data_IF_518092335005
#
_entry.id   IF_518092335005
#
_cell.length_a   1.000
_cell.length_b   1.000
_cell.length_c   1.000
_cell.angle_alpha   90.00
_cell.angle_beta   90.00
_cell.angle_gamma   90.00
#
_symmetry.space_group_name_H-M   'P 1'
#
loop_
_entity.id
_entity.type
_entity.pdbx_description
1 polymer ?
#
# COMPACT_ATOMS: atom_id res chain seq x y z
N UNK A 1 6.81 3.05 30.95
CA UNK A 1 6.54 4.34 30.63
C UNK A 1 7.19 4.45 29.67
N UNK A 2 7.61 4.57 28.59
CA UNK A 2 8.09 4.50 26.87
C UNK A 2 6.60 4.54 26.07
N UNK A 3 5.73 3.37 26.65
CA UNK A 3 4.86 2.99 25.45
C UNK A 3 4.11 4.01 26.07
N UNK A 4 3.50 4.64 27.30
CA UNK A 4 2.24 5.46 27.75
C UNK A 4 2.45 6.87 26.69
N UNK A 5 4.05 7.04 26.64
CA UNK A 5 4.13 7.99 26.41
C UNK A 5 3.95 8.28 24.82
N UNK A 6 4.22 7.23 24.01
CA UNK A 6 4.16 7.21 22.35
C UNK A 6 2.81 6.58 22.43
N UNK A 7 1.93 6.37 23.09
CA UNK A 7 0.19 6.54 23.10
C UNK A 7 -0.34 8.01 22.76
N UNK A 8 -0.46 8.12 21.42
CA UNK A 8 -1.09 9.28 21.10
C UNK A 8 -2.64 9.39 20.88
N UNK A 9 -3.34 10.29 21.68
CA UNK A 9 -4.76 10.08 21.52
C UNK A 9 -5.48 10.71 20.24
N UNK A 10 -5.58 10.17 19.71
CA UNK A 10 -6.37 10.42 18.39
C UNK A 10 -7.96 10.91 18.53
N UNK A 11 -7.81 11.80 19.16
CA UNK A 11 -9.47 12.36 19.41
C UNK A 11 -10.02 13.61 18.66
N UNK A 12 -11.04 13.68 18.24
CA UNK A 12 -11.53 14.72 17.57
C UNK A 12 -12.99 15.94 18.35
N UNK A 13 -12.94 14.77 18.74
CA UNK A 13 -14.39 15.30 20.13
C UNK A 13 -14.71 14.83 21.25
N UNK A 14 -15.14 15.46 22.41
CA UNK A 14 -14.96 15.33 23.93
C UNK A 14 -16.10 14.42 24.53
N UNK A 15 -16.40 13.81 23.72
CA UNK A 15 -17.63 13.02 24.96
C UNK A 15 -16.93 11.59 24.92
N UNK A 16 -17.19 10.84 25.81
CA UNK A 16 -16.66 9.88 27.19
C UNK A 16 -17.16 8.25 25.96
N UNK A 17 -16.32 8.09 25.55
CA UNK A 17 -16.53 6.99 24.36
C UNK A 17 -16.33 5.63 25.20
N UNK A 18 -17.57 4.82 25.10
CA UNK A 18 -17.74 3.45 25.70
C UNK A 18 -16.14 2.21 25.12
N UNK A 19 -15.99 2.79 23.86
CA UNK A 19 -15.14 1.67 23.56
C UNK A 19 -13.11 2.20 22.95
N UNK A 20 -11.91 1.45 23.16
CA UNK A 20 -10.96 2.32 22.58
C UNK A 20 -10.63 0.91 21.67
N UNK A 21 -10.11 1.82 20.61
CA UNK A 21 -9.01 0.59 19.30
C UNK A 21 -7.73 1.09 19.53
N UNK A 22 -6.71 0.36 19.34
CA UNK A 22 -4.93 0.19 18.91
C UNK A 22 -4.88 0.09 18.09
N UNK A 23 -4.06 1.45 17.52
CA UNK A 23 -3.82 1.07 15.89
C UNK A 23 -2.25 1.10 16.00
N UNK A 24 -1.48 0.02 15.39
CA UNK A 24 -0.52 -0.06 15.32
C UNK A 24 0.08 0.99 14.05
N UNK A 25 0.33 2.38 14.13
CA UNK A 25 0.77 3.28 13.07
C UNK A 25 1.48 2.92 12.45
N UNK A 26 1.11 2.84 11.01
CA UNK A 26 2.04 2.76 9.83
C UNK A 26 1.49 4.31 8.90
N UNK A 27 2.35 5.26 8.70
CA UNK A 27 1.85 6.39 8.11
C UNK A 27 0.90 6.36 6.89
N UNK A 28 1.02 5.13 5.99
CA UNK A 28 0.10 4.80 4.86
C UNK A 28 -1.41 4.71 5.47
N UNK A 29 -1.33 3.90 6.46
CA UNK A 29 -2.43 3.10 6.77
C UNK A 29 -3.61 3.70 7.54
N UNK A 30 -2.80 5.61 8.04
CA UNK A 30 -4.06 6.25 8.57
C UNK A 30 -5.15 7.00 7.67
N UNK A 31 -4.92 6.62 6.45
CA UNK A 31 -5.84 7.27 4.94
C UNK A 31 -7.09 6.68 5.25
N UNK A 32 -6.63 4.96 5.70
CA UNK A 32 -7.95 4.06 5.49
C UNK A 32 -8.84 4.10 6.49
N UNK A 33 -8.83 4.89 7.77
CA UNK A 33 -8.94 5.65 9.01
C UNK A 33 -9.57 6.25 9.08
N UNK A 34 -9.46 7.51 8.18
CA UNK A 34 -9.93 8.77 8.32
C UNK A 34 -11.65 8.60 8.20
N UNK A 35 -12.10 7.71 7.85
CA UNK A 35 -13.99 7.89 7.87
C UNK A 35 -13.96 7.51 9.16
N UNK A 36 -12.97 6.95 10.14
CA UNK A 36 -13.60 6.64 11.20
C UNK A 36 -14.16 7.56 12.20
N UNK A 37 -14.03 8.72 11.64
CA UNK A 37 -14.53 10.27 12.76
C UNK A 37 -15.94 10.15 12.42
N UNK A 38 -16.08 9.81 11.20
CA UNK A 38 -17.69 10.27 10.94
C UNK A 38 -18.45 8.86 11.00
N UNK A 39 -17.94 7.88 10.80
CA UNK A 39 -19.22 6.66 11.02
C UNK A 39 -18.74 6.50 12.42
N UNK A 40 -18.61 6.57 13.62
CA UNK A 40 -18.40 5.99 14.96
C UNK A 40 -17.87 7.05 16.54
N UNK A 41 -18.58 7.71 16.71
CA UNK A 41 -18.98 8.28 18.13
C UNK A 41 -18.53 7.47 19.26
N UNK A 42 -18.91 6.36 19.02
CA UNK A 42 -18.44 5.42 20.42
C UNK A 42 -17.71 4.85 21.01
N UNK A 43 -16.43 5.34 19.63
CA UNK A 43 -15.53 4.78 19.78
C UNK A 43 -13.82 5.67 19.75
N UNK A 44 -12.76 5.45 20.53
CA UNK A 44 -11.61 5.92 20.65
C UNK A 44 -10.76 5.71 19.95
N UNK A 45 -9.83 6.46 19.29
CA UNK A 45 -8.70 5.85 18.54
C UNK A 45 -7.14 5.91 19.75
N UNK A 46 -6.45 5.53 19.46
CA UNK A 46 -5.35 5.79 20.30
C UNK A 46 -4.14 5.03 19.14
N UNK A 47 -3.15 5.37 18.92
CA UNK A 47 -1.97 5.06 17.89
C UNK A 47 -1.03 5.07 18.73
N UNK A 48 -0.69 3.99 17.97
CA UNK A 48 0.83 3.82 18.62
C UNK A 48 1.80 3.88 17.20
N UNK A 49 3.15 4.49 17.46
CA UNK A 49 3.86 4.12 16.47
C UNK A 49 4.85 3.43 16.32
N UNK A 50 4.78 2.51 15.21
CA UNK A 50 5.26 1.03 15.10
C UNK A 50 7.01 0.93 15.16
N UNK A 51 7.11 1.63 15.52
CA UNK A 51 8.55 2.06 15.75
C UNK A 51 9.20 1.36 17.34
N UNK A 52 8.30 2.08 18.30
CA UNK A 52 8.13 1.04 19.23
C UNK A 52 8.17 -0.17 19.63
N UNK A 53 7.41 -0.68 18.88
CA UNK A 53 7.54 -2.23 18.52
C UNK A 53 8.95 -2.67 18.38
N UNK A 54 9.32 -1.83 17.81
CA UNK A 54 10.87 -2.58 16.76
C UNK A 54 11.71 -2.34 17.94
N UNK A 55 11.95 -1.22 18.69
CA UNK A 55 12.56 -0.74 19.60
C UNK A 55 13.08 -2.15 20.47
N UNK A 56 11.20 -2.17 20.98
CA UNK A 56 11.43 -3.54 22.19
C UNK A 56 11.58 -4.61 21.86
N UNK A 57 11.49 -5.15 20.51
CA UNK A 57 11.79 -6.43 19.86
C UNK A 57 12.92 -6.51 19.45
N UNK A 58 13.72 -4.85 19.19
CA UNK A 58 15.57 -5.89 19.05
C UNK A 58 15.94 -5.82 20.61
N UNK A 59 15.51 -5.44 21.78
CA UNK A 59 16.08 -5.61 22.91
C UNK A 59 15.72 -7.19 22.93
N UNK A 60 15.22 -8.17 22.44
CA UNK A 60 14.52 -9.62 23.04
C UNK A 60 15.60 -9.92 22.06
N UNK A 61 16.30 -9.36 20.90
CA UNK A 61 16.69 -10.11 19.97
C UNK A 61 18.22 -9.33 19.53
N UNK A 62 18.41 -8.91 20.91
CA UNK A 62 19.59 -7.77 20.40
C UNK A 62 21.30 -9.08 20.12
N UNK A 63 21.35 -10.35 20.02
CA UNK A 63 22.17 -11.01 20.15
C UNK A 63 21.70 -11.32 18.31
N UNK A 64 21.18 -11.01 17.78
CA UNK A 64 21.33 -11.55 16.38
C UNK A 64 21.77 -9.77 15.21
N UNK A 65 22.32 -8.77 16.44
CA UNK A 65 22.89 -7.81 15.78
C UNK A 65 22.14 -7.16 14.84
N UNK A 66 20.66 -6.81 14.87
CA UNK A 66 19.52 -6.45 14.13
C UNK A 66 19.28 -7.04 12.38
N UNK A 67 19.69 -8.47 12.84
CA UNK A 67 19.81 -9.19 11.60
C UNK A 67 18.06 -9.85 11.37
N UNK A 68 17.44 -9.74 12.64
CA UNK A 68 16.37 -10.26 12.44
C UNK A 68 15.10 -9.99 11.32
N UNK A 69 14.53 -10.34 10.61
CA UNK A 69 13.99 -9.55 9.73
C UNK A 69 12.06 -10.68 9.30
N UNK A 70 11.88 -10.03 8.59
CA UNK A 70 10.41 -11.07 7.98
C UNK A 70 10.55 -12.38 7.54
N UNK A 71 12.15 -12.54 6.93
CA UNK A 71 12.11 -13.94 6.69
C UNK A 71 12.94 -14.92 7.30
N UNK A 72 13.95 -14.52 8.30
CA UNK A 72 14.61 -15.41 8.73
C UNK A 72 14.15 -15.49 10.00
N UNK A 73 12.98 -14.87 10.96
CA UNK A 73 11.71 -14.91 12.04
C UNK A 73 11.06 -16.67 11.91
N UNK A 74 11.05 -16.66 11.24
CA UNK A 74 10.56 -17.89 10.66
C UNK A 74 11.19 -18.88 11.19
N UNK A 75 12.54 -18.94 11.09
CA UNK A 75 13.77 -20.35 11.39
C UNK A 75 13.50 -20.45 12.77
N UNK A 76 13.40 -22.27 12.83
CA UNK A 76 13.06 -22.99 13.66
C UNK A 76 14.30 -22.78 14.74
N UNK A 77 15.10 -22.20 15.43
CA UNK A 77 15.68 -22.38 16.11
C UNK A 77 15.67 -22.30 17.73
N UNK A 78 16.20 -22.89 18.58
CA UNK A 78 15.93 -22.76 20.10
C UNK A 78 15.69 -21.10 20.67
N UNK A 79 16.55 -21.06 20.21
CA UNK A 79 17.15 -19.32 20.85
C UNK A 79 16.38 -18.42 20.01
N UNK A 80 16.01 -18.02 18.93
CA UNK A 80 15.02 -17.70 18.40
C UNK A 80 13.92 -18.21 18.77
N UNK A 81 12.86 -19.58 19.88
CA UNK A 81 12.06 -19.77 19.79
C UNK A 81 11.95 -19.05 21.21
N UNK A 82 12.73 -19.06 22.12
CA UNK A 82 13.16 -18.52 23.87
C UNK A 82 12.77 -17.40 23.48
N UNK A 83 13.37 -16.31 22.57
CA UNK A 83 13.40 -15.40 22.61
C UNK A 83 11.59 -14.83 21.74
N UNK A 84 11.11 -15.12 21.37
CA UNK A 84 9.73 -14.94 21.13
C UNK A 84 8.88 -15.08 22.10
N UNK A 85 9.08 -15.87 23.12
CA UNK A 85 8.38 -16.83 24.34
C UNK A 85 8.23 -15.42 25.62
N UNK A 86 10.25 -15.03 25.48
CA UNK A 86 10.27 -14.10 26.43
C UNK A 86 9.51 -12.88 25.96
N UNK A 87 9.57 -12.42 24.24
CA UNK A 87 8.98 -10.94 23.80
C UNK A 87 7.40 -10.95 24.07
N UNK A 88 6.31 -12.52 23.91
CA UNK A 88 5.03 -12.13 24.09
C UNK A 88 4.47 -11.99 25.62
N UNK A 89 5.47 -12.55 26.51
CA UNK A 89 5.14 -12.67 27.77
C UNK A 89 5.31 -11.47 28.38
N UNK A 90 6.35 -10.64 27.66
CA UNK A 90 6.53 -8.90 28.13
C UNK A 90 5.01 -8.38 27.72
N UNK A 91 4.86 -8.42 26.28
CA UNK A 91 4.26 -7.94 25.47
C UNK A 91 2.55 -8.10 26.00
N UNK A 92 2.01 -9.51 26.49
CA UNK A 92 0.89 -10.08 27.46
C UNK A 92 1.13 -8.81 28.60
N UNK A 93 1.83 -9.08 29.29
CA UNK A 93 1.71 -8.03 31.08
C UNK A 93 2.18 -6.79 30.43
N UNK A 94 2.26 -6.12 29.14
CA UNK A 94 2.66 -4.67 28.76
C UNK A 94 0.93 -4.58 28.40
N UNK A 95 0.14 -4.94 27.73
CA UNK A 95 -1.16 -4.87 27.25
C UNK A 95 -2.07 -5.37 28.60
N UNK A 96 -1.89 -6.03 29.12
CA UNK A 96 -2.54 -6.09 30.50
C UNK A 96 -2.72 -5.03 31.28
N UNK A 97 -1.42 -4.29 31.83
CA UNK A 97 -1.58 -2.94 32.74
C UNK A 97 -2.23 -1.71 31.49
N UNK A 98 -1.78 -1.50 29.99
CA UNK A 98 -2.53 -0.81 29.12
C UNK A 98 -4.17 -0.78 28.89
N UNK A 99 -4.26 -2.35 29.24
CA UNK A 99 -6.03 -2.57 28.94
C UNK A 99 -6.51 -2.23 30.23
N UNK A 100 -6.04 -2.45 31.38
CA UNK A 100 -6.37 -1.96 32.55
C UNK A 100 -6.78 -0.62 32.65
N UNK A 101 -5.81 0.58 32.09
CA UNK A 101 -6.06 1.55 32.01
C UNK A 101 -7.04 2.41 30.85
N UNK A 102 -7.14 1.43 29.91
CA UNK A 102 -7.63 2.35 28.57
C UNK A 102 -8.69 1.68 27.80
N UNK A 103 -9.46 0.18 28.81
CA UNK A 103 -10.05 -0.39 28.28
C UNK A 103 -10.22 -0.94 26.60
N UNK A 104 -9.07 -1.27 26.14
CA UNK A 104 -8.84 -1.47 24.66
C UNK A 104 -10.10 -2.86 24.21
N UNK A 105 -10.74 -2.53 23.35
CA UNK A 105 -12.11 -3.59 22.47
C UNK A 105 -11.23 -3.86 21.29
N UNK A 106 -9.95 -3.51 20.66
CA UNK A 106 -9.36 -4.16 19.51
C UNK A 106 -8.10 -3.66 19.05
N UNK A 107 -7.16 -4.51 18.81
CA UNK A 107 -5.89 -3.76 17.81
C UNK A 107 -5.82 -3.70 16.83
N UNK A 108 -5.86 -2.94 15.81
CA UNK A 108 -5.76 -2.95 13.90
C UNK A 108 -4.20 -2.78 13.78
N UNK A 109 -3.59 -3.71 13.25
CA UNK A 109 -2.40 -4.10 12.56
C UNK A 109 -2.92 -3.38 10.96
N UNK A 110 -2.00 -3.40 10.02
CA UNK A 110 -1.56 -2.87 8.63
C UNK A 110 -0.71 -4.65 8.02
N UNK A 111 -0.54 -5.39 8.48
CA UNK A 111 0.55 -6.28 7.60
C UNK A 111 0.77 -7.50 8.54
N UNK A 112 -0.11 -9.03 8.18
CA UNK A 112 -0.13 -9.88 9.26
C UNK A 112 1.59 -10.28 9.06
N UNK A 113 2.42 -10.15 8.01
CA UNK A 113 3.96 -10.21 8.17
C UNK A 113 4.58 -9.69 8.84
N UNK A 114 4.95 -8.41 9.23
CA UNK A 114 5.71 -8.18 10.72
C UNK A 114 6.45 -8.66 11.55
N UNK A 115 7.43 -8.98 11.52
CA UNK A 115 7.92 -9.42 12.35
C UNK A 115 7.84 -9.14 14.27
N UNK A 116 7.62 -7.76 13.98
CA UNK A 116 7.79 -7.17 15.26
C UNK A 116 6.32 -7.19 15.96
N UNK A 117 5.54 -7.70 15.27
CA UNK A 117 3.79 -7.61 15.66
C UNK A 117 3.53 -9.21 15.82
N UNK A 118 4.39 -10.16 15.28
CA UNK A 118 3.85 -11.46 15.31
C UNK A 118 3.16 -11.87 16.86
N UNK A 119 4.48 -11.53 17.79
CA UNK A 119 3.88 -12.00 19.14
C UNK A 119 2.99 -11.68 19.54
N UNK A 120 2.51 -10.37 19.42
CA UNK A 120 1.49 -9.34 20.06
C UNK A 120 0.12 -9.49 19.65
N UNK A 121 -0.10 -10.44 18.68
CA UNK A 121 -1.13 -10.93 18.61
C UNK A 121 -1.68 -12.09 19.38
N UNK A 122 -0.99 -13.00 19.43
CA UNK A 122 -0.85 -13.71 21.15
C UNK A 122 -0.80 -12.88 22.21
N UNK A 123 0.06 -11.89 22.57
CA UNK A 123 -0.11 -11.33 23.53
C UNK A 123 -1.62 -10.66 23.81
N UNK A 124 -2.12 -10.38 22.70
CA UNK A 124 -3.79 -9.60 22.43
C UNK A 124 -4.92 -10.44 22.92
N UNK A 125 -4.85 -11.74 22.49
CA UNK A 125 -5.33 -12.86 22.47
C UNK A 125 -5.53 -13.24 24.11
N UNK A 126 -4.00 -13.58 24.73
CA UNK A 126 -3.93 -13.76 26.57
C UNK A 126 -4.90 -12.67 26.66
N UNK A 127 -4.73 -11.73 26.60
CA UNK A 127 -5.87 -10.01 27.05
C UNK A 127 -7.01 -9.92 26.89
N UNK A 128 -7.54 -11.12 25.97
CA UNK A 128 -9.02 -11.19 25.58
C UNK A 128 -9.61 -9.99 24.64
N UNK A 129 -8.37 -9.34 23.78
CA UNK A 129 -8.18 -7.92 22.97
C UNK A 129 -7.98 -8.86 21.42
N UNK A 130 -9.42 -8.14 20.79
CA UNK A 130 -9.51 -8.67 19.62
C UNK A 130 -8.24 -8.05 18.69
N UNK A 131 -7.72 -8.70 17.72
CA UNK A 131 -6.55 -8.47 17.08
C UNK A 131 -6.63 -8.94 15.46
N UNK A 132 -7.26 -7.58 14.96
CA UNK A 132 -7.73 -7.49 13.58
C UNK A 132 -6.13 -6.72 12.54
N UNK A 133 -6.04 -7.75 11.27
CA UNK A 133 -5.23 -6.85 10.29
C UNK A 133 -5.84 -6.67 8.99
N UNK A 134 -6.00 -5.35 8.97
CA UNK A 134 -5.91 -4.81 7.26
C UNK A 134 -5.17 -4.57 6.78
N UNK A 135 -4.46 -5.86 5.97
CA UNK A 135 -3.22 -6.11 5.23
C UNK A 135 -3.81 -5.63 3.91
N UNK A 136 -2.65 -4.27 3.92
CA UNK A 136 -2.61 -3.67 2.61
C UNK A 136 -2.00 -3.50 1.48
N UNK A 137 -1.31 -4.84 1.66
CA UNK A 137 -0.50 -5.16 0.34
C UNK A 137 -1.04 -6.33 -0.50
N UNK A 138 -2.23 -5.90 -0.66
CA UNK A 138 -3.40 -6.84 -1.60
C UNK A 138 -3.43 -6.66 -3.55
N UNK A 139 -2.21 -5.92 -3.60
CA UNK A 139 -2.12 -6.38 -5.20
C UNK A 139 -0.98 -7.58 -5.79
N UNK A 140 -1.77 -8.41 -6.23
CA UNK A 140 -0.67 -9.65 -6.35
C UNK A 140 -0.82 -9.89 -8.01
N UNK A 141 0.18 -9.95 -8.70
CA UNK A 141 -0.09 -9.99 -10.45
C UNK A 141 0.03 -11.62 -10.28
N UNK A 142 -0.09 -12.26 -11.48
CA UNK A 142 -0.45 -13.36 -12.33
C UNK A 142 0.96 -14.10 -12.14
N UNK A 143 1.94 -13.76 -11.99
CA UNK A 143 3.55 -14.02 -11.74
C UNK A 143 3.66 -14.35 -10.44
N UNK A 144 3.29 -13.67 -9.47
CA UNK A 144 3.43 -13.70 -8.09
C UNK A 144 2.83 -14.91 -7.33
N UNK A 145 1.37 -15.46 -7.53
CA UNK A 145 1.00 -16.18 -6.95
C UNK A 145 1.18 -17.52 -6.63
N UNK A 146 1.99 -17.95 -7.24
CA UNK A 146 3.16 -19.35 -7.21
C UNK A 146 4.08 -18.69 -5.97
N UNK A 147 5.17 -17.81 -5.78
CA UNK A 147 5.76 -17.23 -4.83
C UNK A 147 5.04 -16.73 -3.51
N UNK A 148 4.36 -16.24 -3.61
CA UNK A 148 3.16 -15.90 -2.28
C UNK A 148 2.90 -16.88 -1.87
N UNK A 149 2.56 -18.58 -2.72
CA UNK A 149 1.69 -19.64 -1.97
C UNK A 149 2.88 -19.94 -1.53
N UNK A 150 3.83 -19.93 -1.81
CA UNK A 150 5.56 -20.75 -1.28
C UNK A 150 5.86 -20.26 -0.45
N UNK A 151 6.21 -18.99 -0.44
CA UNK A 151 6.15 -17.99 0.76
C UNK A 151 5.03 -18.57 2.26
N UNK A 152 3.64 -18.34 1.97
CA UNK A 152 3.12 -18.38 3.08
C UNK A 152 2.80 -19.63 3.73
N UNK A 153 2.80 -20.65 2.37
CA UNK A 153 2.89 -22.22 3.58
C UNK A 153 3.62 -21.99 4.32
N UNK A 154 5.29 -21.13 4.32
CA UNK A 154 6.08 -21.77 5.41
C UNK A 154 5.89 -21.38 6.72
N UNK A 155 4.73 -19.83 6.42
CA UNK A 155 4.58 -19.12 7.73
C UNK A 155 3.60 -19.53 8.90
N UNK A 156 4.01 -19.65 10.18
CA UNK A 156 3.25 -20.29 11.15
C UNK A 156 2.05 -19.52 11.54
N UNK A 157 1.35 -20.36 12.48
CA UNK A 157 0.01 -19.68 12.81
C UNK A 157 -0.40 -18.00 12.99
N UNK A 158 -0.70 -17.35 12.30
CA UNK A 158 -1.61 -16.30 12.66
C UNK A 158 -2.42 -16.14 13.89
N UNK A 159 -1.61 -15.57 15.43
CA UNK A 159 -2.82 -15.77 16.43
C UNK A 159 -3.83 -14.46 16.64
N UNK A 160 -3.95 -13.69 15.60
CA UNK A 160 -4.55 -12.91 15.53
C UNK A 160 -6.46 -13.62 15.10
N UNK A 161 -7.62 -12.70 15.18
CA UNK A 161 -8.67 -12.93 15.04
C UNK A 161 -9.33 -12.86 13.43
N UNK A 162 -8.91 -11.33 12.93
CA UNK A 162 -9.41 -11.41 11.82
C UNK A 162 -8.21 -11.21 11.09
N UNK A 163 -8.24 -11.56 9.20
CA UNK A 163 -7.03 -11.20 8.47
C UNK A 163 -7.76 -10.28 7.57
N UNK A 164 -8.28 -8.95 6.98
CA UNK A 164 -9.27 -8.17 6.28
C UNK A 164 -8.18 -7.71 4.55
N UNK A 165 -8.84 -8.24 3.69
CA UNK A 165 -8.15 -7.75 2.26
C UNK A 165 -8.58 -6.55 1.61
N UNK A 166 -8.40 -6.39 1.27
CA UNK A 166 -9.09 -5.00 -0.11
C UNK A 166 -9.86 -5.90 -1.07
N UNK A 167 -9.16 -7.40 -1.72
CA UNK A 167 -9.72 -7.44 -3.12
C UNK A 167 -9.57 -9.82 -2.65
N UNK A 168 -9.83 -10.33 -3.41
CA UNK A 168 -9.89 -11.75 -3.34
C UNK A 168 -8.79 -12.61 -3.37
N UNK A 169 -7.60 -11.58 -4.33
CA UNK A 169 -6.73 -12.77 -4.45
C UNK A 169 -5.93 -13.18 -3.94
N UNK A 170 -5.19 -12.48 -3.18
CA UNK A 170 -4.42 -12.78 -1.56
C UNK A 170 -5.45 -13.54 -0.70
N UNK A 171 -6.63 -13.22 -0.28
CA UNK A 171 -7.04 -14.04 0.07
C UNK A 171 -7.41 -15.52 0.01
N UNK A 172 -7.67 -15.61 -1.03
CA UNK A 172 -7.66 -17.09 -1.63
C UNK A 172 -5.97 -17.53 -1.65
N UNK A 173 -5.15 -16.63 -1.80
CA UNK A 173 -3.75 -17.62 -1.60
C UNK A 173 -3.32 -18.13 -0.19
N UNK A 174 -4.34 -17.24 1.04
CA UNK A 174 -3.92 -17.74 2.37
C UNK A 174 -4.95 -18.52 2.47
N UNK A 175 -6.02 -18.97 2.00
CA UNK A 175 -6.74 -19.99 2.34
C UNK A 175 -6.78 -21.37 2.29
N UNK A 176 -5.98 -21.59 1.40
CA UNK A 176 -4.98 -22.72 0.71
C UNK A 176 -3.90 -23.09 1.90
N UNK A 177 -3.42 -22.35 2.85
CA UNK A 177 -2.76 -22.37 3.53
C UNK A 177 -2.94 -22.38 5.14
N UNK A 178 -1.99 -23.07 5.93
CA UNK A 178 -2.17 -23.40 7.40
C UNK A 178 -2.14 -22.29 8.32
N UNK A 179 -2.07 -21.13 7.90
CA UNK A 179 -1.48 -19.63 8.53
C UNK A 179 -2.95 -19.43 10.02
N UNK A 180 -4.46 -19.59 9.22
CA UNK A 180 -5.35 -19.32 9.89
C UNK A 180 -6.66 -19.89 8.65
N UNK A 181 -7.81 -20.40 9.89
CA UNK A 181 -8.89 -20.78 9.14
C UNK A 181 -9.54 -19.76 7.86
N UNK A 182 -9.79 -20.63 7.42
CA UNK A 182 -10.83 -19.54 6.25
C UNK A 182 -11.59 -18.83 7.07
N UNK A 183 -12.19 -18.97 7.57
CA UNK A 183 -13.85 -17.98 8.40
C UNK A 183 -12.97 -16.72 9.04
N UNK A 184 -11.79 -16.57 9.17
CA UNK A 184 -11.01 -15.55 9.64
C UNK A 184 -10.55 -14.48 8.37
N UNK A 185 -10.29 -15.25 7.59
CA UNK A 185 -9.70 -14.55 6.12
C UNK A 185 -11.32 -13.87 5.48
N UNK A 186 -11.34 -12.00 5.29
CA UNK A 186 -12.57 -11.57 5.29
C UNK A 186 -12.33 -10.63 3.59
N UNK A 187 -12.52 -10.31 2.88
CA UNK A 187 -12.92 -9.14 1.86
C UNK A 187 -13.51 -8.04 2.28
N UNK A 188 -13.22 -6.74 2.69
CA UNK A 188 -14.07 -6.07 2.92
C UNK A 188 -13.64 -4.50 2.28
N UNK A 189 -13.06 -4.97 1.11
CA UNK A 189 -12.88 -3.90 0.02
C UNK A 189 -11.78 -2.44 0.79
N UNK A 190 -11.44 -1.32 -0.20
CA UNK A 190 -10.45 -0.69 0.27
C UNK A 190 -10.80 0.62 0.93
N UNK A 191 -10.53 0.80 2.22
CA UNK A 191 -11.53 1.92 2.59
C UNK A 191 -11.43 3.11 2.52
N UNK A 192 -9.81 3.16 2.22
CA UNK A 192 -9.46 4.75 1.69
C UNK A 192 -10.20 5.54 0.60
N UNK A 193 -10.73 4.51 -0.45
CA UNK A 193 -11.49 4.60 -1.79
C UNK A 193 -12.97 4.85 -1.46
N UNK A 194 -13.51 4.62 -0.30
CA UNK A 194 -14.79 5.21 0.11
C UNK A 194 -14.78 6.25 -0.13
N UNK A 195 -13.76 7.37 -0.28
CA UNK A 195 -13.81 8.54 -1.06
C UNK A 195 -14.51 8.72 -1.59
N UNK A 196 -13.76 7.86 -2.92
CA UNK A 196 -14.68 8.57 -4.10
C UNK A 196 -16.05 8.28 -4.37
N UNK A 197 -16.75 7.14 -3.65
CA UNK A 197 -17.74 6.77 -4.05
C UNK A 197 -18.76 7.77 -3.19
N UNK A 198 -18.87 8.60 -2.01
CA UNK A 198 -19.26 9.08 -1.29
C UNK A 198 -19.74 11.08 -1.95
N UNK A 199 -18.18 11.45 -2.67
CA UNK A 199 -18.46 12.68 -3.32
C UNK A 199 -18.93 13.01 -4.88
N UNK A 200 -20.11 13.62 -4.75
CA UNK A 200 -20.38 14.38 -6.30
C UNK A 200 -19.36 15.19 -6.24
N UNK A 201 -18.31 14.70 -6.94
CA UNK A 201 -16.91 15.39 -7.56
C UNK A 201 -17.25 16.23 -8.71
N UNK A 202 -17.63 17.10 -8.10
CA UNK A 202 -17.53 18.52 -9.04
C UNK A 202 -16.28 18.54 -9.82
N UNK A 203 -16.19 18.55 -11.17
CA UNK A 203 -15.15 18.31 -11.88
C UNK A 203 -14.43 19.93 -11.89
N UNK A 204 -13.66 19.78 -10.72
CA UNK A 204 -12.64 20.95 -10.71
C UNK A 204 -11.35 21.20 -12.04
N UNK A 205 -11.41 22.65 -11.96
CA UNK A 205 -10.28 22.57 -13.19
C UNK A 205 -9.06 21.06 -13.40
N UNK A 206 -8.69 20.91 -14.51
CA UNK A 206 -7.86 19.98 -15.06
C UNK A 206 -6.48 21.06 -14.79
N UNK A 207 -6.01 20.93 -13.91
CA UNK A 207 -4.81 21.31 -13.76
C UNK A 207 -3.15 21.13 -14.29
N UNK A 208 -2.68 19.96 -13.98
CA UNK A 208 -1.49 19.24 -14.20
C UNK A 208 -1.80 17.56 -14.82
N UNK A 209 -0.75 17.19 -15.13
CA UNK A 209 -0.56 16.12 -15.66
C UNK A 209 0.94 14.97 -14.52
N UNK A 210 0.01 14.25 -13.52
CA UNK A 210 0.18 13.79 -12.53
C UNK A 210 1.18 12.40 -12.49
N UNK A 211 2.45 12.41 -12.22
CA UNK A 211 3.10 10.91 -12.36
C UNK A 211 3.47 10.58 -10.89
N UNK A 212 2.97 9.65 -10.66
CA UNK A 212 3.60 8.92 -9.34
C UNK A 212 4.61 8.12 -9.76
N UNK A 213 5.73 8.30 -9.07
CA UNK A 213 7.40 8.13 -9.03
C UNK A 213 7.26 6.90 -8.86
N UNK A 214 8.25 6.01 -8.38
CA UNK A 214 8.25 4.28 -8.35
C UNK A 214 9.39 4.15 -7.67
N UNK A 215 9.79 3.12 -6.71
CA UNK A 215 10.72 3.13 -6.51
C UNK A 215 11.16 1.38 -7.17
N UNK A 216 11.85 1.17 -8.02
CA UNK A 216 11.99 0.16 -8.83
C UNK A 216 12.40 -1.42 -8.40
N UNK A 217 13.09 -1.23 -7.32
CA UNK A 217 13.27 -2.44 -6.64
C UNK A 217 12.54 -2.82 -5.84
N UNK A 218 11.36 -2.25 -5.57
CA UNK A 218 9.82 -2.74 -4.61
C UNK A 218 8.87 -3.09 -5.75
N UNK A 219 8.34 -2.89 -6.95
CA UNK A 219 8.01 -3.41 -7.99
C UNK A 219 7.28 -4.83 -7.64
N UNK A 220 7.90 -5.85 -7.58
CA UNK A 220 8.01 -7.00 -7.04
C UNK A 220 8.11 -7.83 -5.97
N UNK A 221 6.52 -7.90 -5.08
CA UNK A 221 7.15 -8.14 -3.94
C UNK A 221 7.23 -9.64 -3.06
N UNK A 222 7.51 -10.84 -4.13
CA UNK A 222 8.00 -11.87 -3.71
C UNK A 222 8.57 -12.51 -5.09
N UNK A 223 9.89 -12.26 -5.17
CA UNK A 223 10.37 -13.10 -6.05
C UNK A 223 11.61 -13.56 -5.98
N UNK A 224 11.55 -15.32 -5.77
CA UNK A 224 13.02 -15.92 -5.46
C UNK A 224 13.39 -16.10 -6.95
N UNK A 225 15.05 -16.11 -7.53
CA UNK A 225 15.06 -16.72 -8.85
C UNK A 225 14.91 -17.92 -9.51
N UNK A 226 14.35 -19.15 -8.17
CA UNK A 226 14.45 -19.73 -9.08
C UNK A 226 12.86 -20.12 -9.99
N UNK A 227 11.57 -18.74 -9.52
CA UNK A 227 10.55 -18.80 -9.90
C UNK A 227 10.82 -18.31 -11.23
N UNK A 228 11.55 -16.87 -11.42
CA UNK A 228 11.98 -16.81 -12.97
C UNK A 228 12.47 -17.42 -13.57
N UNK A 229 13.10 -18.42 -13.33
CA UNK A 229 13.98 -19.72 -14.19
C UNK A 229 12.36 -19.89 -14.81
N UNK A 230 11.69 -20.47 -14.05
CA UNK A 230 10.30 -21.35 -14.21
C UNK A 230 9.85 -20.67 -14.81
N UNK A 231 9.62 -19.35 -15.46
CA UNK A 231 8.80 -18.61 -16.42
C UNK A 231 9.85 -18.30 -17.54
N UNK A 232 10.84 -18.79 -17.15
CA UNK A 232 12.09 -18.18 -18.23
C UNK A 232 12.70 -16.95 -18.74
N UNK A 233 12.53 -16.16 -17.39
CA UNK A 233 12.82 -15.06 -17.72
C UNK A 233 14.16 -14.61 -16.47
N UNK A 234 14.61 -13.79 -16.90
CA UNK A 234 16.46 -13.70 -16.38
C UNK A 234 16.07 -12.17 -15.82
N UNK A 235 16.40 -11.92 -14.35
CA UNK A 235 16.44 -10.73 -13.66
C UNK A 235 16.41 -9.71 -14.70
N UNK A 236 17.69 -9.62 -15.09
CA UNK A 236 18.05 -8.50 -15.86
C UNK A 236 17.28 -8.22 -16.79
N UNK A 237 16.69 -9.25 -17.62
CA UNK A 237 15.14 -8.47 -18.24
C UNK A 237 14.19 -7.64 -17.16
N UNK A 238 14.12 -8.16 -16.22
CA UNK A 238 13.38 -7.13 -15.52
C UNK A 238 13.94 -5.96 -15.27
N UNK A 239 14.03 -4.92 -16.05
CA UNK A 239 14.79 -3.50 -16.06
C UNK A 239 13.97 -3.15 -15.91
N UNK A 240 13.14 -2.84 -14.84
CA UNK A 240 12.86 -2.11 -14.50
C UNK A 240 12.94 0.10 -13.66
N UNK A 241 14.35 -0.44 -13.35
CA UNK A 241 15.10 0.58 -13.23
C UNK A 241 15.13 1.58 -14.50
N UNK A 242 16.06 0.88 -15.51
CA UNK A 242 15.88 2.04 -16.82
C UNK A 242 14.63 1.86 -17.40
N UNK A 243 14.04 1.23 -17.18
CA UNK A 243 11.79 1.51 -18.20
C UNK A 243 11.94 3.05 -17.30
N UNK A 244 12.02 2.74 -15.75
CA UNK A 244 11.36 4.00 -15.09
C UNK A 244 12.63 5.31 -15.75
N UNK A 245 13.52 5.18 -15.51
CA UNK A 245 14.27 6.34 -15.89
C UNK A 245 14.07 6.41 -17.48
N UNK A 246 13.70 5.97 -18.44
CA UNK A 246 13.53 6.52 -19.60
C UNK A 246 12.48 7.06 -20.09
N UNK A 247 11.70 6.75 -18.91
CA UNK A 247 9.91 6.78 -18.75
C UNK A 247 10.39 8.40 -18.22
N UNK A 248 10.79 8.86 -16.77
CA UNK A 248 11.48 10.02 -17.18
C UNK A 248 11.80 11.31 -18.09
N UNK A 249 13.09 10.55 -19.16
CA UNK A 249 13.37 11.66 -19.43
C UNK A 249 12.78 11.35 -20.60
N UNK A 250 11.24 11.09 -21.33
CA UNK A 250 10.59 11.05 -22.30
C UNK A 250 9.42 12.55 -22.20
N UNK A 251 9.26 11.86 -20.34
CA UNK A 251 8.52 13.19 -19.50
C UNK A 251 9.04 14.48 -19.71
N UNK A 252 10.49 14.62 -19.33
CA UNK A 252 10.99 16.02 -19.10
C UNK A 252 11.15 16.24 -20.60
N UNK A 253 11.59 15.83 -22.14
CA UNK A 253 11.84 16.26 -23.33
C UNK A 253 10.49 16.15 -23.20
N UNK A 254 9.64 16.21 -23.20
CA UNK A 254 8.14 16.69 -23.52
C UNK A 254 7.55 17.68 -23.23
N UNK A 255 7.68 17.75 -21.25
CA UNK A 255 7.66 18.98 -20.70
C UNK A 255 8.25 20.33 -21.33
N UNK A 256 9.69 19.80 -21.43
CA UNK A 256 10.40 21.15 -22.29
C UNK A 256 9.71 21.69 -23.95
N UNK A 257 8.95 21.19 -24.12
CA UNK A 257 7.91 21.34 -25.49
C UNK A 257 6.99 21.86 -25.63
N UNK A 258 6.29 21.93 -23.80
CA UNK A 258 4.81 22.03 -23.79
C UNK A 258 4.85 22.85 -22.43
N UNK A 259 6.15 24.17 -22.42
CA UNK A 259 6.20 24.88 -21.10
C UNK A 259 4.78 25.40 -20.57
N UNK A 260 3.55 25.58 -20.97
CA UNK A 260 2.08 25.83 -20.47
C UNK A 260 1.20 24.45 -20.04
N UNK A 261 1.99 23.40 -20.30
CA UNK A 261 1.69 21.93 -19.35
C UNK A 261 2.16 21.98 -18.23
N UNK A 262 1.89 21.92 -16.93
CA UNK A 262 2.02 21.42 -15.80
C UNK A 262 2.75 20.60 -15.07
N UNK A 263 3.14 19.61 -15.08
CA UNK A 263 3.72 17.93 -14.72
C UNK A 263 4.37 18.36 -12.98
N UNK A 264 3.22 17.06 -12.48
CA UNK A 264 3.77 17.11 -11.16
C UNK A 264 4.24 15.92 -10.84
N UNK A 265 5.34 15.45 -10.48
CA UNK A 265 5.90 14.01 -10.02
C UNK A 265 5.38 14.06 -8.62
N UNK A 266 4.82 12.98 -8.24
CA UNK A 266 4.59 12.47 -6.39
C UNK A 266 5.52 11.23 -6.46
N UNK A 267 6.37 11.47 -5.41
CA UNK A 267 7.50 10.55 -4.89
C UNK A 267 6.05 10.59 -3.33
N UNK A 268 7.16 9.18 -2.43
CA UNK A 268 6.78 8.97 -1.40
C UNK A 268 7.94 9.96 -0.58
N UNK A 269 7.26 10.17 0.82
CA UNK A 269 8.02 11.14 1.72
C UNK A 269 9.54 10.83 2.22
N UNK A 270 9.26 9.12 2.59
CA UNK A 270 10.37 8.27 3.01
C UNK A 270 11.80 8.08 2.01
N UNK A 271 11.56 8.89 0.68
CA UNK A 271 12.57 8.87 -0.28
C UNK A 271 12.96 9.91 -0.58
N UNK A 272 12.88 11.19 -0.26
CA UNK A 272 13.58 12.53 0.15
C UNK A 272 14.64 12.82 1.43
N UNK A 273 14.18 11.97 2.34
CA UNK A 273 15.26 11.54 3.13
C UNK A 273 16.51 10.86 2.88
N UNK A 274 16.17 10.10 1.55
CA UNK A 274 17.12 9.21 1.43
C UNK A 274 18.08 10.13 -0.27
N UNK A 275 16.98 10.83 -0.75
CA UNK A 275 17.59 11.99 -1.89
C UNK A 275 19.01 12.65 -2.06
N UNK A 276 19.71 11.89 -2.23
CA UNK A 276 21.36 12.04 -2.46
C UNK A 276 21.45 12.32 -3.91
N UNK A 277 21.30 13.56 -4.15
CA UNK A 277 20.86 14.13 -5.12
C UNK A 277 22.21 14.31 -6.28
N UNK A 278 23.82 14.04 -5.75
CA UNK A 278 24.34 13.20 -6.49
C UNK A 278 24.07 11.99 -7.06
N UNK A 279 23.17 10.97 -6.44
CA UNK A 279 23.37 9.72 -6.91
C UNK A 279 21.55 9.41 -7.89
N UNK A 280 21.51 8.97 -9.51
CA UNK A 280 21.11 9.09 -10.37
C UNK A 280 19.84 8.55 -9.70
N UNK A 281 18.87 9.41 -9.54
CA UNK A 281 17.80 8.81 -8.86
C UNK A 281 16.20 10.01 -9.95
N UNK A 282 15.23 8.91 -10.03
CA UNK A 282 13.86 9.75 -10.92
C UNK A 282 13.58 10.80 -10.10
N UNK A 283 13.66 11.34 -8.83
CA UNK A 283 13.39 12.50 -8.39
C UNK A 283 14.72 13.66 -8.89
N UNK A 284 15.99 12.95 -8.69
CA UNK A 284 17.44 14.11 -9.38
C UNK A 284 16.99 14.40 -10.19
N UNK A 285 16.45 13.38 -11.59
CA UNK A 285 16.41 13.60 -12.58
C UNK A 285 14.95 14.59 -13.06
N UNK A 286 14.25 14.70 -12.36
CA UNK A 286 12.77 15.99 -12.08
C UNK A 286 13.76 17.21 -11.82
N UNK A 287 14.33 17.00 -10.39
CA UNK A 287 15.13 18.15 -9.98
C UNK A 287 16.15 18.83 -10.65
N UNK A 288 17.13 18.25 -10.94
CA UNK A 288 18.00 18.78 -11.96
C UNK A 288 17.66 18.97 -13.51
N UNK A 289 16.31 18.49 -13.81
CA UNK A 289 16.26 19.45 -15.09
C UNK A 289 15.56 20.85 -15.24
N UNK A 290 15.54 21.33 -14.13
CA UNK A 290 14.95 22.67 -13.67
C UNK A 290 14.46 23.85 -14.87
N UNK A 291 12.88 22.58 -15.07
CA UNK A 291 11.82 22.91 -15.72
C UNK A 291 11.27 23.51 -15.26
N UNK A 292 9.97 25.21 -15.31
CA UNK A 292 9.44 25.45 -14.75
C UNK A 292 8.36 24.92 -14.05
N UNK A 293 7.73 24.55 -15.23
CA UNK A 293 6.53 23.62 -15.02
C UNK A 293 6.83 22.02 -14.69
N UNK A 294 7.69 21.74 -14.19
CA UNK A 294 8.05 20.11 -13.81
C UNK A 294 7.70 20.63 -11.80
N UNK A 295 7.15 19.85 -11.62
CA UNK A 295 7.28 19.98 -9.75
C UNK A 295 7.62 18.52 -9.35
N UNK A 296 8.55 18.86 -8.31
CA UNK A 296 8.39 17.52 -7.64
C UNK A 296 7.62 17.58 -6.30
N UNK A 297 6.95 16.80 -5.82
CA UNK A 297 5.84 16.77 -4.60
C UNK A 297 5.97 15.87 -4.11
N UNK A 298 5.93 16.04 -2.27
CA UNK A 298 5.70 14.48 -1.11
C UNK A 298 4.68 15.52 -0.46
N UNK A 299 4.28 14.30 0.35
CA UNK A 299 3.62 14.14 2.05
C UNK A 299 1.85 15.10 1.01
N UNK A 300 1.79 15.36 -0.05
CA UNK A 300 0.25 15.95 -0.62
C UNK A 300 -0.76 14.76 -0.74
N UNK A 301 -1.69 14.94 -0.17
CA UNK A 301 -2.99 13.37 -0.75
C UNK A 301 -3.10 13.57 -1.75
N UNK A 302 -2.74 12.17 -1.87
CA UNK A 302 -2.59 11.61 -3.47
C UNK A 302 -4.02 11.69 -4.29
N UNK A 303 -5.11 11.54 -3.33
CA UNK A 303 -6.48 11.46 -3.78
C UNK A 303 -6.75 13.15 -4.45
N UNK A 304 -6.32 13.93 -3.86
CA UNK A 304 -7.19 15.53 -3.59
C UNK A 304 -6.03 15.38 -5.17
N UNK A 305 -4.78 15.18 -5.31
CA UNK A 305 -3.64 15.29 -6.54
C UNK A 305 -4.57 14.70 -8.03
N UNK A 306 -4.89 13.34 -7.57
CA UNK A 306 -5.96 12.72 -8.84
C UNK A 306 -6.83 13.48 -9.24
N UNK A 307 -8.05 14.34 -8.08
CA UNK A 307 -8.72 14.92 -8.08
C UNK A 307 -8.55 16.22 -9.11
N UNK A 308 -7.66 16.80 -9.28
CA UNK A 308 -7.28 18.10 -9.91
C UNK A 308 -6.22 17.52 -10.97
N UNK A 309 -6.41 16.38 -11.63
CA UNK A 309 -5.11 16.03 -13.06
C UNK A 309 -5.91 15.90 -13.71
N UNK A 310 -5.17 16.05 -15.04
CA UNK A 310 -5.71 16.09 -16.05
C UNK A 310 -6.12 14.32 -17.00
N UNK A 311 -4.43 13.69 -16.40
CA UNK A 311 -4.44 12.72 -16.61
C UNK A 311 -3.75 11.85 -15.42
N UNK A 312 -3.19 10.71 -15.39
CA UNK A 312 -2.49 10.02 -14.30
C UNK A 312 -1.58 9.20 -15.00
N UNK A 313 -0.04 9.33 -14.77
CA UNK A 313 0.85 8.33 -14.98
C UNK A 313 1.60 7.90 -14.07
N UNK A 314 1.75 6.54 -14.43
CA UNK A 314 2.26 5.95 -13.36
C UNK A 314 2.66 3.80 -13.83
N UNK A 315 3.12 3.45 -12.93
CA UNK A 315 3.21 1.94 -12.84
C UNK A 315 2.46 0.98 -11.96
N UNK A 316 2.60 0.09 -11.52
CA UNK A 316 1.63 -1.23 -10.73
C UNK A 316 1.49 -0.02 -8.97
N UNK A 317 0.78 0.76 -8.99
CA UNK A 317 0.17 1.27 -8.33
C UNK A 317 -1.80 1.29 -7.93
N UNK A 318 -1.96 1.24 -6.37
CA UNK A 318 -3.04 1.58 -6.29
C UNK A 318 -4.22 2.46 -7.26
N UNK A 319 -3.01 3.71 -6.75
CA UNK A 319 -3.54 5.33 -7.27
C UNK A 319 -3.91 4.83 -8.87
N UNK A 320 -3.36 4.10 -9.65
CA UNK A 320 -4.07 3.96 -10.75
C UNK A 320 -5.52 3.50 -10.89
N UNK A 321 -5.99 2.75 -10.03
CA UNK A 321 -7.37 2.12 -9.91
C UNK A 321 -8.01 3.09 -9.09
N UNK A 322 -7.59 3.94 -8.24
CA UNK A 322 -8.15 5.13 -7.60
C UNK A 322 -8.34 6.06 -8.71
N UNK A 323 -7.53 6.46 -9.45
CA UNK A 323 -8.23 7.27 -10.96
C UNK A 323 -8.89 6.70 -11.61
N UNK A 324 -9.16 5.76 -11.84
CA UNK A 324 -10.15 4.79 -12.68
C UNK A 324 -11.61 5.25 -11.82
N UNK A 325 -11.76 5.38 -10.76
CA UNK A 325 -13.23 5.31 -9.96
C UNK A 325 -13.32 6.85 -10.44
N UNK A 326 -12.38 7.67 -10.73
CA UNK A 326 -12.68 9.31 -11.14
C UNK A 326 -13.10 9.05 -12.49
N UNK A 327 -13.18 7.99 -13.53
CA UNK A 327 -12.76 8.09 -14.97
C UNK A 327 -11.47 8.71 -15.48
N UNK A 328 -10.45 9.36 -15.20
CA UNK A 328 -8.90 10.01 -15.14
C UNK A 328 -9.17 8.90 -16.57
N UNK A 329 -7.90 9.98 -17.81
CA UNK A 329 -7.21 8.68 -18.76
C UNK A 329 -5.81 8.78 -17.64
N UNK A 330 -5.46 7.01 -17.96
CA UNK A 330 -4.42 6.89 -17.09
C UNK A 330 -3.36 5.78 -18.24
N UNK A 331 -2.05 6.43 -17.98
CA UNK A 331 -0.99 5.76 -19.10
C UNK A 331 -0.45 5.08 -18.40
N UNK A 332 -0.01 3.63 -18.40
CA UNK A 332 0.58 2.94 -18.18
C UNK A 332 2.24 2.76 -18.92
N UNK A 333 3.46 3.16 -18.73
CA UNK A 333 4.62 2.74 -19.39
C UNK A 333 4.23 1.37 -19.75
N UNK A 334 5.12 0.68 -20.86
CA UNK A 334 5.83 -0.61 -20.94
C UNK A 334 6.81 -0.61 -21.60
N UNK A 335 7.50 0.97 -21.61
CA UNK A 335 8.68 0.43 -22.15
C UNK A 335 9.76 -0.37 -21.95
N UNK A 336 10.58 -1.03 -22.98
CA UNK A 336 11.56 -1.98 -23.02
C UNK A 336 11.40 -3.07 -22.42
N UNK A 337 9.81 -3.66 -21.61
CA UNK A 337 9.38 -4.86 -21.30
C UNK A 337 9.12 -5.89 -22.11
N UNK A 338 9.26 -7.01 -21.90
CA UNK A 338 8.99 -8.26 -23.28
C UNK A 338 7.67 -8.73 -22.72
N UNK A 339 6.86 -8.86 -23.49
CA UNK A 339 5.41 -9.24 -23.46
C UNK A 339 4.85 -10.09 -22.13
N UNK A 340 6.03 -11.24 -22.05
CA UNK A 340 5.92 -12.06 -20.80
C UNK A 340 5.81 -11.16 -19.49
N UNK A 341 6.71 -10.45 -19.62
CA UNK A 341 6.87 -9.34 -17.93
C UNK A 341 5.48 -8.77 -17.76
N UNK A 342 5.37 -7.88 -19.10
CA UNK A 342 3.87 -6.90 -18.90
C UNK A 342 2.80 -7.89 -18.85
N UNK A 343 2.47 -8.98 -19.32
CA UNK A 343 1.56 -9.86 -18.98
C UNK A 343 1.61 -10.34 -17.19
N UNK A 344 2.73 -10.85 -17.05
CA UNK A 344 2.49 -11.67 -15.60
C UNK A 344 2.90 -10.72 -14.35
N UNK A 345 3.34 -9.15 -14.67
CA UNK A 345 3.93 -8.47 -13.22
C UNK A 345 3.67 -7.02 -13.28
N UNK A 346 2.78 -6.61 -14.70
CA UNK A 346 1.92 -5.22 -14.95
C UNK A 346 0.51 -5.41 -14.72
N UNK A 347 0.39 -3.89 -14.07
CA UNK A 347 -1.25 -4.20 -13.95
C UNK A 347 -2.56 -4.00 -15.09
N UNK A 348 -3.08 -5.09 -15.24
CA UNK A 348 -4.13 -5.39 -16.10
C UNK A 348 -4.96 -4.40 -15.94
N UNK A 349 -5.29 -3.41 -16.71
CA UNK A 349 -6.15 -1.80 -16.82
C UNK A 349 -7.31 -2.64 -17.92
N UNK A 350 -6.83 -3.83 -18.62
CA UNK A 350 -7.63 -3.57 -20.11
C UNK A 350 -7.82 -2.22 -20.68
N UNK A 351 -8.62 -1.94 -21.81
CA UNK A 351 -9.31 -0.88 -22.79
C UNK A 351 -9.26 0.59 -21.31
N UNK A 352 -8.89 0.16 -20.28
CA UNK A 352 -9.11 1.63 -19.34
C UNK A 352 -8.32 2.02 -19.14
N UNK A 353 -6.96 1.66 -19.36
CA UNK A 353 -5.44 2.36 -19.57
C UNK A 353 -4.68 2.59 -21.18
N UNK A 354 -4.22 3.23 -21.34
CA UNK A 354 -3.34 4.00 -22.32
C UNK A 354 -1.79 2.82 -21.83
N UNK A 355 -1.56 1.96 -23.04
CA UNK A 355 -0.20 1.46 -22.55
C UNK A 355 0.82 1.63 -23.44
N UNK A 356 1.77 2.84 -22.93
CA UNK A 356 2.71 3.51 -24.14
C UNK A 356 3.86 2.39 -24.14
N UNK A 357 4.22 1.78 -25.20
CA UNK A 357 5.38 1.10 -25.36
C UNK A 357 6.76 1.59 -25.52
N UNK A 358 6.62 2.35 -26.28
CA UNK A 358 8.11 3.95 -26.16
C UNK A 358 7.75 5.09 -25.91
N UNK A 359 8.34 6.24 -26.76
CA UNK A 359 8.47 7.56 -26.43
C UNK A 359 7.02 8.17 -27.46
N UNK A 360 7.54 7.52 -28.66
CA UNK A 360 6.08 8.12 -29.94
C UNK A 360 5.10 7.59 -29.24
N UNK A 361 4.45 6.23 -28.41
CA UNK A 361 3.14 6.66 -28.22
C UNK A 361 2.88 7.13 -26.80
N UNK A 362 4.10 7.31 -25.93
CA UNK A 362 3.51 7.87 -24.55
C UNK A 362 3.28 9.30 -25.13
N UNK A 363 4.36 10.13 -26.15
CA UNK A 363 3.85 11.46 -26.86
C UNK A 363 2.61 11.63 -27.41
N UNK A 364 1.68 10.61 -28.13
CA UNK A 364 0.72 11.01 -29.01
C UNK A 364 -0.15 10.74 -27.96
N UNK A 365 -0.02 9.79 -26.77
CA UNK A 365 -1.90 9.90 -25.80
C UNK A 365 -1.51 11.68 -24.69
N UNK A 366 0.29 11.56 -24.64
CA UNK A 366 0.04 13.02 -24.29
C UNK A 366 -0.36 14.31 -24.52
N UNK A 367 0.11 14.45 -25.81
CA UNK A 367 -0.69 15.26 -26.85
C UNK A 367 -2.29 15.34 -27.11
N UNK A 368 -2.98 13.92 -27.11
CA UNK A 368 -4.56 13.79 -27.16
C UNK A 368 -4.73 13.77 -25.82
N UNK A 369 -4.47 14.19 -24.68
CA UNK A 369 -4.39 14.46 -23.05
C UNK A 369 -4.70 16.08 -23.18
N UNK A 370 -3.34 17.07 -23.66
CA UNK A 370 -3.41 18.44 -23.82
C UNK A 370 -4.23 18.93 -24.63
N UNK A 371 -4.39 18.53 -25.38
CA UNK A 371 -5.61 19.08 -26.79
C UNK A 371 -6.62 18.74 -26.37
N UNK A 372 -7.37 17.76 -25.37
CA UNK A 372 -8.71 17.51 -24.68
C UNK A 372 -8.87 16.21 -25.82
N UNK A 373 -8.58 16.03 -26.75
CA UNK A 373 -9.11 14.91 -27.38
C UNK A 373 -9.68 13.33 -26.41
N UNK A 374 -8.71 13.46 -25.23
CA UNK A 374 -8.55 12.06 -24.49
C UNK A 374 -8.54 13.06 -23.15
N UNK A 375 -9.96 13.19 -22.48
CA UNK A 375 -10.35 13.79 -21.21
C UNK A 375 -10.73 12.97 -20.69
N UNK A 376 -11.37 11.52 -20.52
CA UNK A 376 -11.31 10.24 -19.93
C UNK A 376 -11.05 9.11 -20.39
N UNK A 377 -11.19 7.90 -19.48
CA UNK A 377 -10.42 6.35 -20.11
C UNK A 377 -12.35 5.98 -20.76
N UNK A 378 -11.81 5.28 -21.82
CA UNK A 378 -12.20 4.85 -22.90
C UNK A 378 -13.52 3.33 -22.49
N UNK A 379 -13.29 2.94 -21.36
CA UNK A 379 -13.86 1.52 -20.79
C UNK A 379 -15.46 2.24 -20.10
N UNK A 380 -16.48 1.25 -20.60
CA UNK A 380 -17.55 1.53 -20.33
C UNK A 380 -17.82 1.19 -18.85
N UNK A 381 -18.83 1.43 -18.26
CA UNK A 381 -19.05 1.15 -16.83
C UNK A 381 -18.73 -0.24 -16.16
N UNK A 382 -19.53 -1.26 -17.32
CA UNK A 382 -19.43 -2.46 -16.46
C UNK A 382 -17.79 -3.21 -16.35
N UNK A 383 -17.02 -2.45 -17.52
CA UNK A 383 -15.28 -3.11 -17.06
C UNK A 383 -14.53 -2.26 -16.32
N UNK A 384 -14.94 -0.71 -15.96
CA UNK A 384 -14.64 -0.25 -14.84
C UNK A 384 -14.88 -0.94 -13.28
N UNK A 385 -16.30 -1.48 -13.63
CA UNK A 385 -16.47 -1.87 -12.34
C UNK A 385 -16.15 -3.26 -11.96
N UNK A 386 -15.98 -3.72 -12.87
CA UNK A 386 -15.11 -5.07 -13.33
C UNK A 386 -13.75 -5.11 -12.35
N UNK A 387 -12.82 -4.05 -12.50
CA UNK A 387 -11.21 -3.79 -12.80
C UNK A 387 -11.41 -3.18 -10.94
N UNK A 388 -11.87 -2.20 -10.87
CA UNK A 388 -12.22 -1.83 -9.44
C UNK A 388 -12.23 -2.51 -8.89
N UNK A 389 -13.50 -3.48 -8.49
CA UNK A 389 -13.75 -4.66 -8.21
C UNK A 389 -12.76 -5.57 -8.12
N UNK A 390 -12.17 -6.24 -8.86
CA UNK A 390 -11.17 -7.18 -8.48
C UNK A 390 -9.98 -6.56 -7.92
N UNK A 391 -9.23 -5.31 -8.15
CA UNK A 391 -7.93 -5.00 -7.59
C UNK A 391 -8.32 -4.42 -6.05
N UNK A 392 -9.71 -3.13 -5.91
CA UNK A 392 -9.86 -2.42 -4.91
C UNK A 392 -10.59 -3.52 -3.67
N UNK A 393 -11.30 -4.81 -4.26
CA UNK A 393 -12.86 -4.84 -3.63
C UNK A 393 -14.04 -4.27 -3.64
N UNK A 394 -14.95 -4.18 -3.14
CA UNK A 394 -16.17 -3.80 -3.04
C UNK A 394 -15.58 -2.31 -3.77
N UNK A 395 -16.67 -1.92 -4.41
CA UNK A 395 -16.55 -0.55 -5.04
C UNK A 395 -18.50 0.04 -4.45
N UNK A 396 -18.76 -0.10 -3.32
CA UNK A 396 -20.22 0.79 -2.45
C UNK A 396 -19.65 1.59 -1.91
N UNK A 397 -18.78 2.18 -1.34
CA UNK A 397 -18.15 2.87 -0.21
C UNK A 397 -18.43 2.72 0.70
N UNK A 398 -18.30 1.36 1.11
CA UNK A 398 -18.84 0.78 2.66
C UNK A 398 -17.98 -0.15 3.12
N UNK A 399 -16.29 0.19 2.71
CA UNK A 399 -15.17 -0.66 3.25
C UNK A 399 -14.67 -0.03 4.33
N UNK A 400 -14.41 1.23 4.81
CA UNK A 400 -14.42 1.70 6.20
C UNK A 400 -15.72 1.61 6.69
N UNK A 401 -16.60 0.99 6.93
CA UNK A 401 -18.10 0.66 7.64
C UNK A 401 -18.03 -0.85 7.90
N UNK A 402 -17.61 -2.15 6.73
CA UNK A 402 -16.91 -3.35 7.14
C UNK A 402 -15.98 -3.11 8.19
N UNK A 403 -14.83 -2.56 7.93
CA UNK A 403 -13.37 -2.75 8.32
C UNK A 403 -13.96 -2.19 9.89
N UNK A 404 -14.76 -1.50 10.62
CA UNK A 404 -14.87 -0.82 11.85
C UNK A 404 -16.15 -2.36 12.15
N UNK A 405 -16.84 -2.84 11.51
CA UNK A 405 -17.89 -4.11 12.57
C UNK A 405 -16.63 -5.19 13.06
N UNK A 406 -15.75 -4.97 12.49
CA UNK A 406 -14.68 -6.16 12.41
C UNK A 406 -13.75 -5.67 13.87
N UNK A 407 -13.84 -4.56 13.98
CA UNK A 407 -12.97 -4.12 15.07
C UNK A 407 -14.23 -3.85 16.31
N UNK A 408 -15.50 -3.34 16.19
CA UNK A 408 -16.42 -3.93 17.47
C UNK A 408 -16.77 -4.73 18.13
#
# INVERSE_FOLDING_TARGET
MSILIALKRYNFFTKRKKKNILILYRSIGIFDLEKFNYLNQSHSLFIMPRIHLKIIFHIFFKDFNHSINDNNYLTKNLHIENNKKLYRDFLSKVLFYLNKKFNFSSILSFNFRYYAERELHFAAKNNKIKFVCLHKESLIFPGETKPYYELLKSYGKYGGDYILFYNSDLKNILSKTAITASKNLKVIGMPRADYYFRKKIKSKSKKFILIFLINPKRMIHVMKKKYLKNLKIDLKELNWTQSSFNLIDDILDFAKKNPDVEFLFKTKKLFLEDVNLNKKSQESMVYNAKLRNCKLTFGEDSRQLIEKSRCVIGFNSTTLIEALILKKPIIVPTFGLKKIISKNFTLNLKNSAFYAKNKKELNKVLNDVITGKINRTKAGKKVLKNIITKYLGNNDGRSSKRLINYLT
#
